data_IF_625201380978
#
_entry.id   IF_625201380978
#
_cell.length_a   1.000
_cell.length_b   1.000
_cell.length_c   1.000
_cell.angle_alpha   90.00
_cell.angle_beta   90.00
_cell.angle_gamma   90.00
#
_symmetry.space_group_name_H-M   'P 1'
#
loop_
_entity.id
_entity.type
_entity.pdbx_description
1 polymer ?
#
# COMPACT_ATOMS: atom_id res chain seq x y z
N UNK A 1 45.56 3.65 18.82
CA UNK A 1 44.16 3.69 17.84
C UNK A 1 43.80 2.31 17.48
N UNK A 2 44.08 1.02 17.96
CA UNK A 2 43.76 -0.40 17.76
C UNK A 2 42.31 -0.42 18.94
N UNK A 3 42.53 0.39 20.23
CA UNK A 3 41.25 0.09 20.95
C UNK A 3 40.28 0.93 20.48
N UNK A 4 40.44 1.92 19.81
CA UNK A 4 39.56 2.83 19.45
C UNK A 4 38.57 2.03 18.07
N UNK A 5 39.59 1.57 17.40
CA UNK A 5 39.06 0.60 16.08
C UNK A 5 37.70 -0.31 16.43
N UNK A 6 38.14 -0.75 17.49
CA UNK A 6 37.55 -1.94 18.47
C UNK A 6 35.71 -1.29 19.18
N UNK A 7 36.25 -0.46 20.06
CA UNK A 7 34.90 0.09 19.76
C UNK A 7 33.95 0.84 19.07
N UNK A 8 34.58 1.00 17.68
CA UNK A 8 33.74 1.19 16.64
C UNK A 8 32.87 0.21 16.00
N UNK A 9 33.77 -0.61 16.11
CA UNK A 9 33.38 -1.85 15.26
C UNK A 9 32.01 -2.37 16.47
N UNK A 10 32.46 -2.33 17.60
CA UNK A 10 31.48 -2.73 18.56
C UNK A 10 30.26 -1.96 18.26
N UNK A 11 30.29 -0.71 18.50
CA UNK A 11 29.29 -0.08 18.34
C UNK A 11 28.39 -0.19 17.01
N UNK A 12 28.93 -0.14 15.55
CA UNK A 12 28.10 -0.80 14.68
C UNK A 12 27.42 -1.48 14.75
N UNK A 13 28.00 -3.44 15.28
CA UNK A 13 27.74 -4.50 16.03
C UNK A 13 26.60 -4.47 16.45
N UNK A 14 26.23 -3.34 16.91
CA UNK A 14 25.36 -2.85 18.47
C UNK A 14 24.23 -2.49 17.16
N UNK A 15 24.35 -1.46 16.67
CA UNK A 15 24.05 -0.62 15.95
C UNK A 15 22.63 -2.04 14.85
N UNK A 16 23.72 -2.94 14.29
CA UNK A 16 23.02 -3.89 13.39
C UNK A 16 22.16 -4.64 13.75
N UNK A 17 22.44 -5.11 15.25
CA UNK A 17 21.78 -5.86 16.24
C UNK A 17 20.23 -5.62 16.57
N UNK A 18 20.25 -3.86 16.82
CA UNK A 18 19.24 -3.33 17.17
C UNK A 18 18.27 -3.10 16.04
N UNK A 19 18.90 -2.93 15.06
CA UNK A 19 18.46 -2.54 13.69
C UNK A 19 17.41 -3.92 13.13
N UNK A 20 18.29 -5.59 13.22
CA UNK A 20 17.68 -6.89 12.99
C UNK A 20 16.51 -6.70 14.06
N UNK A 21 16.60 -6.70 15.45
CA UNK A 21 15.89 -7.51 16.19
C UNK A 21 14.56 -6.13 16.09
N UNK A 22 14.60 -4.87 15.99
CA UNK A 22 13.45 -3.65 15.99
C UNK A 22 12.70 -4.16 14.28
N UNK A 23 13.39 -4.46 13.25
CA UNK A 23 12.73 -5.15 12.30
C UNK A 23 11.93 -6.65 12.13
N UNK A 24 12.53 -7.40 12.94
CA UNK A 24 11.57 -8.50 13.41
C UNK A 24 10.68 -8.60 13.85
N UNK A 25 10.88 -7.70 14.75
CA UNK A 25 9.95 -7.17 15.81
C UNK A 25 8.64 -6.21 15.10
N UNK A 26 8.92 -6.03 14.34
CA UNK A 26 7.88 -4.76 13.25
C UNK A 26 7.66 -6.10 12.09
N UNK A 27 8.61 -6.69 11.28
CA UNK A 27 7.38 -8.29 10.42
C UNK A 27 6.47 -8.64 11.54
N UNK A 28 6.83 -9.02 12.70
CA UNK A 28 5.87 -9.76 13.46
C UNK A 28 4.52 -9.28 13.47
N UNK A 29 4.49 -7.56 14.07
CA UNK A 29 3.41 -6.84 14.74
C UNK A 29 2.59 -7.04 12.91
N UNK A 30 3.28 -7.09 11.75
CA UNK A 30 2.87 -6.68 10.73
C UNK A 30 2.19 -8.24 10.22
N UNK A 31 2.77 -9.13 10.62
CA UNK A 31 1.95 -10.37 10.64
C UNK A 31 1.07 -10.50 11.26
N UNK A 32 0.90 -10.16 12.16
CA UNK A 32 -0.12 -10.69 13.37
C UNK A 32 -0.93 -9.04 14.06
N UNK A 33 -0.84 -8.30 12.80
CA UNK A 33 -2.09 -7.01 12.75
C UNK A 33 -3.66 -7.77 12.52
N UNK A 34 -4.39 -7.49 13.75
CA UNK A 34 -6.02 -7.64 13.76
C UNK A 34 -6.59 -6.83 12.95
N UNK A 35 -6.19 -5.43 12.63
CA UNK A 35 -6.95 -4.31 12.46
C UNK A 35 -6.14 -3.27 11.27
N UNK A 36 -6.89 -2.17 10.42
CA UNK A 36 -5.84 -1.36 10.01
C UNK A 36 -5.54 -2.24 8.65
N UNK A 37 -4.83 -1.15 7.75
CA UNK A 37 -4.44 -1.42 6.01
C UNK A 37 -3.41 -3.11 6.41
N UNK A 38 -2.57 -2.97 7.26
CA UNK A 38 -1.56 -4.04 7.62
C UNK A 38 -2.44 -5.77 7.37
N UNK A 39 -3.33 -5.48 8.57
CA UNK A 39 -4.65 -6.62 8.27
C UNK A 39 -4.90 -6.89 6.98
N UNK A 40 -6.15 -5.82 6.49
CA UNK A 40 -6.55 -5.73 5.01
C UNK A 40 -5.57 -6.63 3.88
N UNK A 41 -4.45 -6.15 3.94
CA UNK A 41 -3.44 -6.12 3.23
C UNK A 41 -3.33 -7.85 3.16
N UNK A 42 -2.86 -8.26 4.85
CA UNK A 42 -2.35 -9.78 4.94
C UNK A 42 -3.65 -10.79 4.58
N UNK A 43 -4.96 -10.35 4.65
CA UNK A 43 -5.96 -10.89 4.59
C UNK A 43 -5.95 -10.67 3.07
N UNK A 44 -5.86 -10.15 2.01
CA UNK A 44 -5.93 -10.11 0.64
C UNK A 44 -4.87 -10.79 0.08
N UNK A 45 -3.75 -11.23 0.46
CA UNK A 45 -2.30 -11.95 0.06
C UNK A 45 -2.30 -13.11 0.45
N UNK A 46 -2.96 -13.69 1.47
CA UNK A 46 -2.52 -15.12 2.48
C UNK A 46 -3.58 -15.84 2.45
N UNK A 47 -4.98 -14.99 2.60
CA UNK A 47 -6.43 -15.63 2.86
C UNK A 47 -7.25 -15.77 2.11
N UNK A 48 -7.42 -14.52 1.32
CA UNK A 48 -8.82 -14.14 0.68
C UNK A 48 -8.65 -14.49 -0.56
N UNK A 49 -10.15 -15.42 -1.26
CA UNK A 49 -10.28 -16.33 -2.40
C UNK A 49 -11.38 -15.79 -3.19
N UNK A 50 -11.45 -14.33 -2.74
CA UNK A 50 -12.92 -13.73 -3.77
C UNK A 50 -12.91 -14.17 -5.08
N UNK A 51 -13.83 -14.22 -5.57
CA UNK A 51 -14.74 -13.96 -7.31
C UNK A 51 -13.95 -12.42 -7.45
N UNK A 52 -14.51 -11.42 -6.70
CA UNK A 52 -14.40 -10.05 -7.36
C UNK A 52 -13.37 -9.41 -6.32
N UNK A 53 -12.60 -8.66 -7.05
CA UNK A 53 -11.87 -7.91 -6.07
C UNK A 53 -11.15 -6.68 -6.35
N UNK A 54 -11.95 -5.76 -5.45
CA UNK A 54 -11.67 -4.06 -5.58
C UNK A 54 -10.72 -3.43 -5.36
N UNK A 55 -9.83 -2.89 -6.23
CA UNK A 55 -8.64 -2.44 -6.62
C UNK A 55 -8.88 -0.47 -6.44
N UNK A 56 -8.01 0.23 -6.04
CA UNK A 56 -7.66 1.47 -6.08
C UNK A 56 -7.45 2.62 -5.17
N UNK A 57 -7.76 3.82 -5.01
CA UNK A 57 -7.98 4.81 -3.64
C UNK A 57 -8.65 4.71 -2.83
N UNK A 58 -8.56 6.23 -2.03
CA UNK A 58 -9.65 6.01 -0.81
C UNK A 58 -11.03 5.93 -1.72
N UNK A 59 -11.21 6.06 -2.85
CA UNK A 59 -12.55 6.34 -3.24
C UNK A 59 -12.63 4.58 -3.33
N UNK A 60 -12.35 3.99 -4.11
CA UNK A 60 -11.76 2.19 -3.82
C UNK A 60 -12.93 1.92 -2.57
N UNK A 61 -11.53 2.33 -1.37
CA UNK A 61 -11.80 1.98 0.39
C UNK A 61 -13.32 2.15 0.64
N UNK A 62 -13.70 3.34 0.54
CA UNK A 62 -14.93 4.19 1.10
C UNK A 62 -16.17 3.87 0.58
N UNK A 63 -16.21 3.50 -1.08
CA UNK A 63 -17.37 3.96 -1.53
C UNK A 63 -18.22 2.71 -2.06
N UNK A 64 -16.76 1.91 -2.33
CA UNK A 64 -17.20 0.23 -3.28
C UNK A 64 -17.71 -0.30 -2.26
N UNK A 65 -18.98 -0.58 -1.78
CA UNK A 65 -19.15 -1.86 -0.50
C UNK A 65 -19.20 -3.59 -1.28
N UNK A 66 -18.24 -4.04 -0.95
CA UNK A 66 -18.49 -5.36 -1.50
C UNK A 66 -19.80 -6.16 -1.26
N UNK A 67 -20.68 -5.93 0.17
CA UNK A 67 -21.71 -6.43 -0.10
C UNK A 67 -22.64 -6.24 -1.01
N UNK A 68 -23.05 -5.41 -1.48
CA UNK A 68 -23.90 -4.86 -2.76
C UNK A 68 -23.60 -5.29 -4.31
N UNK A 69 -22.14 -5.99 -4.39
CA UNK A 69 -21.66 -6.69 -5.24
C UNK A 69 -22.13 -8.26 -4.87
N UNK A 70 -21.73 -8.81 -3.72
CA UNK A 70 -22.47 -9.80 -3.37
C UNK A 70 -23.63 -10.70 -3.46
N UNK A 71 -24.18 -9.75 -3.12
CA UNK A 71 -25.64 -9.36 -2.98
C UNK A 71 -26.43 -9.27 -4.36
N UNK A 72 -25.87 -8.82 -5.43
CA UNK A 72 -26.36 -8.59 -6.82
C UNK A 72 -26.06 -9.50 -7.85
N UNK A 73 -24.92 -9.97 -7.33
CA UNK A 73 -24.58 -10.93 -8.48
C UNK A 73 -23.97 -12.38 -8.02
N UNK A 74 -24.24 -12.89 -6.77
CA UNK A 74 -24.11 -14.27 -5.69
C UNK A 74 -22.64 -14.14 -6.24
N UNK A 75 -21.67 -13.19 -6.08
CA UNK A 75 -20.13 -13.57 -6.22
C UNK A 75 -19.37 -13.31 -4.98
N UNK A 76 -18.60 -13.63 -4.48
CA UNK A 76 -17.71 -13.02 -3.25
C UNK A 76 -16.92 -12.44 -3.91
N UNK A 77 -17.07 -10.86 -2.66
CA UNK A 77 -16.84 -9.61 -3.04
C UNK A 77 -15.39 -8.88 -1.69
N UNK A 78 -14.32 -9.03 -2.02
CA UNK A 78 -13.51 -8.41 -1.10
C UNK A 78 -12.87 -6.89 -1.97
N UNK A 79 -13.20 -5.66 -1.29
CA UNK A 79 -12.23 -4.46 -1.40
C UNK A 79 -10.73 -4.73 -0.74
N UNK A 80 -9.78 -4.24 -1.41
CA UNK A 80 -8.64 -3.40 -1.24
C UNK A 80 -8.20 -2.35 -1.58
N UNK A 81 -9.03 -1.41 -1.40
CA UNK A 81 -8.80 -0.08 -1.74
C UNK A 81 -8.08 0.42 -0.31
N UNK A 82 -6.79 1.35 -0.83
CA UNK A 82 -6.02 1.58 -0.07
C UNK A 82 -5.64 3.45 -0.09
N UNK A 83 -6.17 4.08 1.12
CA UNK A 83 -6.03 5.49 0.72
C UNK A 83 -4.60 5.98 0.31
N UNK A 84 -4.64 6.78 -0.51
CA UNK A 84 -3.37 7.75 -1.16
C UNK A 84 -2.38 6.80 -2.25
N UNK A 85 -3.32 5.58 -2.40
CA UNK A 85 -2.65 4.87 -3.59
C UNK A 85 -2.99 5.06 -4.81
N UNK A 86 -1.44 4.42 -5.80
CA UNK A 86 -2.40 4.08 -7.03
C UNK A 86 -1.34 2.81 -7.70
N UNK A 87 -1.68 3.32 -8.99
CA UNK A 87 -1.78 2.18 -10.14
C UNK A 87 -0.53 1.12 -9.65
N UNK A 88 1.02 2.01 -8.81
CA UNK A 88 2.37 0.99 -8.56
C UNK A 88 2.04 0.27 -7.76
N UNK A 89 1.62 0.71 -6.48
CA UNK A 89 0.98 -0.44 -5.04
C UNK A 89 0.01 -1.31 -5.91
N UNK A 90 -1.09 -1.37 -6.39
CA UNK A 90 -1.99 -2.17 -6.83
C UNK A 90 -1.29 -3.03 -7.69
N UNK A 91 -0.72 -3.15 -8.39
CA UNK A 91 0.08 -3.70 -9.58
C UNK A 91 1.24 -4.95 -8.39
N UNK A 92 1.50 -4.11 -7.14
CA UNK A 92 2.09 -5.00 -6.37
C UNK A 92 1.47 -5.41 -6.09
N UNK A 93 0.39 -6.03 -5.47
CA UNK A 93 -0.59 -6.86 -4.82
C UNK A 93 -1.65 -7.15 -5.24
N UNK A 94 -1.38 -7.13 -6.62
CA UNK A 94 -1.48 -7.70 -7.69
C UNK A 94 -0.85 -9.05 -8.16
N UNK A 95 0.19 -8.58 -8.37
CA UNK A 95 1.50 -9.67 -8.39
C UNK A 95 1.47 -10.84 -7.11
N UNK A 96 1.16 -10.15 -5.89
CA UNK A 96 1.43 -11.19 -4.34
C UNK A 96 0.35 -11.74 -4.48
N UNK A 97 -1.05 -11.83 -4.91
CA UNK A 97 -2.06 -12.11 -4.61
C UNK A 97 -2.34 -13.57 -6.08
N UNK A 98 -1.94 -13.06 -7.38
CA UNK A 98 -2.14 -14.24 -8.42
C UNK A 98 -0.75 -15.22 -8.28
N UNK A 99 0.24 -15.36 -7.11
CA UNK A 99 0.72 -16.35 -6.76
C UNK A 99 -0.13 -17.44 -5.93
N UNK A 100 -0.72 -16.95 -5.39
CA UNK A 100 -2.08 -18.42 -4.88
C UNK A 100 -3.21 -18.17 -5.46
N UNK A 101 -3.55 -16.86 -5.76
CA UNK A 101 -5.18 -17.64 -6.82
C UNK A 101 -5.33 -16.17 -8.03
N UNK A 102 -6.10 -16.66 -8.85
CA UNK A 102 -6.61 -15.57 -9.81
C UNK A 102 -7.76 -15.31 -9.26
N UNK A 103 -8.47 -14.00 -9.21
CA UNK A 103 -9.52 -13.22 -8.69
C UNK A 103 -10.26 -13.46 -10.52
N UNK A 104 -11.70 -13.74 -10.50
CA UNK A 104 -12.57 -14.03 -11.86
C UNK A 104 -12.91 -12.64 -12.35
N UNK A 105 -12.76 -11.89 -11.48
CA UNK A 105 -13.03 -9.99 -11.84
C UNK A 105 -12.32 -9.29 -11.01
N UNK A 106 -11.31 -8.18 -11.76
CA UNK A 106 -11.03 -7.02 -10.63
C UNK A 106 -12.02 -5.53 -11.21
N UNK A 107 -11.76 -5.10 -10.56
CA UNK A 107 -12.94 -3.49 -10.27
C UNK A 107 -11.87 -2.33 -9.72
N UNK A 108 -11.22 -2.15 -10.86
CA UNK A 108 -9.93 -1.33 -10.57
C UNK A 108 -10.78 0.73 -10.83
N UNK A 109 -10.55 0.99 -9.11
CA UNK A 109 -11.03 2.44 -9.40
C UNK A 109 -9.81 3.55 -9.45
N UNK A 110 -10.05 4.11 -11.22
CA UNK A 110 -8.80 4.86 -11.70
C UNK A 110 -9.27 6.13 -10.46
N UNK A 111 -8.11 6.65 -9.75
CA UNK A 111 -7.69 8.09 -9.38
C UNK A 111 -6.61 8.82 -10.54
N UNK A 112 -7.20 9.40 -11.20
CA UNK A 112 -6.05 10.06 -12.40
C UNK A 112 -4.74 11.10 -11.34
N UNK A 113 -5.22 11.51 -10.42
CA UNK A 113 -4.00 12.00 -9.50
C UNK A 113 -3.10 11.15 -9.43
N UNK A 114 -3.53 9.97 -9.04
CA UNK A 114 -2.60 8.86 -8.36
C UNK A 114 -1.84 8.10 -9.69
N UNK A 115 -3.16 8.09 -10.77
CA UNK A 115 -2.84 7.03 -11.81
C UNK A 115 -2.17 7.10 -12.62
N UNK A 116 -2.46 8.34 -13.41
CA UNK A 116 -1.97 9.17 -14.67
C UNK A 116 -0.71 10.08 -14.56
N UNK A 117 -0.39 10.69 -12.93
CA UNK A 117 0.31 11.75 -12.86
C UNK A 117 1.56 11.35 -12.42
N UNK A 118 2.18 10.00 -12.08
CA UNK A 118 3.21 9.67 -11.57
C UNK A 118 4.62 9.99 -12.45
N UNK A 119 4.83 11.36 -11.70
CA UNK A 119 6.26 11.84 -12.45
C UNK A 119 7.69 10.56 -12.38
N UNK A 120 8.15 9.68 -13.32
CA UNK A 120 9.75 9.74 -13.22
C UNK A 120 10.15 10.45 -12.47
N UNK A 121 10.87 9.45 -11.75
CA UNK A 121 11.78 10.96 -10.93
C UNK A 121 11.88 11.88 -9.71
N UNK A 122 10.37 11.43 -9.36
CA UNK A 122 9.53 12.17 -8.09
C UNK A 122 10.51 11.64 -7.21
N UNK A 123 10.96 12.35 -5.73
CA UNK A 123 11.59 12.11 -4.53
C UNK A 123 10.61 11.38 -3.75
N UNK A 124 9.29 11.13 -4.04
CA UNK A 124 7.91 10.53 -3.18
C UNK A 124 7.67 9.15 -4.30
N UNK A 125 8.20 8.66 -5.50
CA UNK A 125 7.86 7.38 -5.51
C UNK A 125 8.04 6.17 -4.68
N UNK A 126 9.08 6.12 -3.51
CA UNK A 126 9.22 5.27 -2.34
C UNK A 126 7.62 5.40 -1.62
N UNK A 127 7.24 6.39 -1.69
CA UNK A 127 6.37 6.24 -0.71
C UNK A 127 5.41 5.57 -1.45
N UNK A 128 4.95 5.13 -3.15
CA UNK A 128 4.30 4.65 -3.33
C UNK A 128 3.79 3.00 -3.18
N UNK A 129 5.47 2.77 -2.44
CA UNK A 129 5.61 1.16 -2.49
C UNK A 129 5.63 1.11 -1.20
N UNK A 130 4.92 2.01 -0.18
CA UNK A 130 5.29 2.02 1.61
C UNK A 130 4.62 0.56 2.14
N UNK A 131 3.33 0.44 1.77
CA UNK A 131 3.01 -0.79 2.03
C UNK A 131 3.48 -2.34 1.69
N UNK A 132 4.08 -2.10 0.32
CA UNK A 132 4.79 -3.22 -0.55
C UNK A 132 5.91 -3.25 0.91
N UNK A 133 6.64 -2.74 1.15
CA UNK A 133 8.00 -3.11 1.93
C UNK A 133 7.95 -4.23 2.96
N UNK A 134 7.07 -4.93 3.62
CA UNK A 134 7.27 -5.70 4.41
C UNK A 134 7.72 -6.72 3.03
N UNK A 135 7.29 -7.50 1.79
CA UNK A 135 7.29 -7.80 1.39
C UNK A 135 8.17 -8.28 -0.07
N UNK A 136 9.28 -7.12 0.79
CA UNK A 136 10.49 -6.20 -0.09
C UNK A 136 11.40 -8.04 -0.93
N UNK A 137 11.56 -9.03 -0.24
CA UNK A 137 11.90 -10.34 -0.40
C UNK A 137 11.40 -10.87 -1.52
N UNK A 138 10.10 -10.56 -2.23
CA UNK A 138 9.10 -11.27 -3.35
C UNK A 138 9.85 -11.12 -4.09
N UNK A 139 10.67 -12.38 -5.24
CA UNK A 139 10.48 -12.16 -6.05
C UNK A 139 9.96 -11.43 -7.67
N UNK A 140 8.46 -11.66 -7.28
CA UNK A 140 7.45 -10.73 -8.24
C UNK A 140 7.56 -9.59 -8.02
N UNK A 141 8.20 -8.86 -6.84
CA UNK A 141 8.41 -7.66 -7.00
C UNK A 141 9.35 -6.62 -7.07
N UNK A 142 10.41 -7.86 -7.24
CA UNK A 142 11.55 -7.53 -7.59
C UNK A 142 11.93 -6.56 -8.49
N UNK A 143 11.43 -6.28 -9.85
CA UNK A 143 11.28 -5.62 -11.22
C UNK A 143 10.48 -4.02 -10.13
N UNK A 144 9.77 -3.98 -9.62
CA UNK A 144 9.00 -2.78 -8.95
C UNK A 144 9.61 -2.41 -8.58
N UNK A 145 10.39 -2.81 -7.61
CA UNK A 145 11.20 -2.47 -6.53
C UNK A 145 12.57 -1.36 -7.09
N UNK A 146 12.86 -2.37 -8.17
CA UNK A 146 14.22 -1.87 -8.59
C UNK A 146 13.80 -0.39 -10.29
N UNK A 147 12.47 -0.27 -10.65
CA UNK A 147 12.24 0.41 -11.36
C UNK A 147 12.16 2.04 -10.47
N UNK A 148 11.45 1.82 -9.11
CA UNK A 148 11.59 2.99 -8.60
C UNK A 148 13.30 3.64 -7.95
N UNK A 149 13.61 2.69 -7.52
CA UNK A 149 15.11 2.44 -6.86
C UNK A 149 15.76 1.65 -6.95
N UNK A 150 16.89 1.49 -7.73
CA UNK A 150 17.43 0.14 -7.92
C UNK A 150 18.75 0.23 -6.89
N UNK A 151 18.15 0.78 -5.66
CA UNK A 151 18.95 0.53 -4.23
C UNK A 151 18.16 0.41 -3.71
N UNK A 152 16.53 0.47 -3.84
CA UNK A 152 15.55 0.43 -2.74
C UNK A 152 15.24 -0.35 -1.90
N UNK A 153 15.71 -2.15 -2.62
CA UNK A 153 16.02 -3.44 -1.96
C UNK A 153 17.05 -3.77 -0.80
N UNK A 154 18.10 -3.07 -1.33
CA UNK A 154 18.53 -3.19 -0.61
C UNK A 154 18.79 -2.67 1.10
N UNK A 155 18.61 -1.21 0.90
CA UNK A 155 18.16 -0.30 1.88
C UNK A 155 16.53 -1.04 2.82
N UNK A 156 15.80 -1.74 1.97
CA UNK A 156 15.04 -2.61 2.90
C UNK A 156 15.50 -3.97 3.85
N UNK A 157 16.71 -3.69 3.78
CA UNK A 157 17.32 -4.98 4.83
C UNK A 157 17.78 -4.34 6.24
N UNK A 158 17.61 -2.92 6.28
CA UNK A 158 17.55 -2.16 7.51
C UNK A 158 15.94 -2.05 7.92
N UNK A 159 15.76 -2.58 9.27
CA UNK A 159 14.25 -2.94 9.85
C UNK A 159 13.91 -1.25 10.08
N UNK A 160 15.03 -0.48 10.68
CA UNK A 160 15.02 0.69 10.90
C UNK A 160 14.02 1.63 9.67
N UNK A 161 14.76 1.47 8.36
CA UNK A 161 14.58 2.01 7.33
C UNK A 161 13.23 1.57 7.07
N UNK A 162 12.68 0.36 6.62
CA UNK A 162 11.77 -0.39 6.34
C UNK A 162 10.40 0.32 7.21
N UNK A 163 10.49 0.38 8.50
CA UNK A 163 9.46 0.69 9.30
C UNK A 163 9.55 2.01 9.96
N UNK A 164 10.72 3.28 9.66
CA UNK A 164 10.32 4.26 10.18
C UNK A 164 9.52 4.92 10.15
N UNK A 165 8.70 5.09 9.23
CA UNK A 165 7.64 6.23 9.06
C UNK A 165 5.95 5.32 9.32
N UNK A 166 6.20 3.94 9.44
CA UNK A 166 4.92 3.27 10.20
C UNK A 166 4.83 2.36 11.01
N UNK A 167 5.27 2.46 12.22
CA UNK A 167 5.82 1.60 13.05
C UNK A 167 4.43 1.80 14.57
N UNK A 168 4.26 3.14 14.65
CA UNK A 168 3.40 3.45 15.43
C UNK A 168 1.91 3.34 15.11
N UNK A 169 1.75 3.06 13.82
CA UNK A 169 0.55 2.66 12.84
C UNK A 169 0.35 0.96 12.75
N UNK A 170 1.66 0.72 12.78
CA UNK A 170 1.63 -1.22 12.98
C UNK A 170 1.40 -1.91 14.34
N UNK A 171 2.14 -1.03 15.27
CA UNK A 171 1.92 -1.02 16.90
C UNK A 171 0.19 -0.81 16.78
N UNK A 172 -0.46 0.35 16.58
CA UNK A 172 -1.93 0.36 16.91
C UNK A 172 -2.60 -0.33 16.17
N UNK A 173 -2.40 -1.09 14.65
CA UNK A 173 -3.21 -2.32 14.00
C UNK A 173 -2.92 -3.46 14.89
N UNK A 174 -1.54 -3.49 15.18
CA UNK A 174 -1.34 -5.04 15.71
C UNK A 174 -2.16 -5.42 17.17
N UNK A 175 -2.44 -4.08 18.07
CA UNK A 175 -3.66 -4.43 18.96
C UNK A 175 -4.94 -3.69 18.78
N UNK A 176 -5.56 -3.66 17.53
CA UNK A 176 -6.82 -3.71 16.73
C UNK A 176 -7.32 -2.46 17.57
N UNK A 177 -7.02 -1.08 17.40
CA UNK A 177 -7.73 0.08 17.38
C UNK A 177 -8.13 0.63 16.16
N UNK A 178 -8.25 -0.21 14.53
CA UNK A 178 -8.68 0.09 13.62
C UNK A 178 -9.78 -0.57 13.00
N UNK A 179 -10.71 0.26 12.97
CA UNK A 179 -11.99 -0.85 12.57
C UNK A 179 -12.01 -1.49 10.86
N UNK A 180 -12.13 -1.94 10.17
CA UNK A 180 -12.41 -2.38 8.98
C UNK A 180 -13.43 -3.66 9.13
N UNK A 181 -14.70 -3.61 8.33
CA UNK A 181 -15.35 -4.49 8.14
C UNK A 181 -14.84 -6.06 7.31
N UNK A 182 -15.60 -6.84 7.82
CA UNK A 182 -14.73 -8.14 7.00
C UNK A 182 -14.18 -8.65 5.92
N UNK A 183 -15.37 -7.66 4.92
CA UNK A 183 -15.30 -7.93 3.54
C UNK A 183 -13.25 -6.56 3.14
N UNK A 184 -13.13 -5.99 3.97
CA UNK A 184 -12.36 -5.07 3.52
C UNK A 184 -12.96 -3.43 3.49
N UNK A 185 -13.84 -3.11 3.40
CA UNK A 185 -14.69 -1.73 3.49
C UNK A 185 -15.02 -1.03 4.38
N UNK A 186 -14.28 -0.08 4.47
CA UNK A 186 -14.09 1.27 5.48
C UNK A 186 -15.36 2.56 5.00
N UNK A 187 -15.96 2.00 5.92
CA UNK A 187 -17.41 3.32 5.39
C UNK A 187 -16.81 4.64 6.68
N UNK A 188 -17.26 5.20 5.24
CA UNK A 188 -17.33 7.35 6.05
C UNK A 188 -18.44 7.08 7.09
N UNK A 189 -17.97 8.10 8.11
CA UNK A 189 -18.52 8.20 8.90
C UNK A 189 -18.81 9.70 8.83
N UNK A 190 -20.65 10.33 8.86
CA UNK A 190 -20.42 12.00 8.81
C UNK A 190 -21.88 11.71 8.08
N UNK A 191 -22.43 13.05 7.90
CA UNK A 191 -23.42 13.39 6.54
C UNK A 191 -22.51 14.65 6.00
N UNK A 192 -22.78 14.76 4.84
CA UNK A 192 -22.45 14.88 2.90
C UNK A 192 -22.64 16.63 3.38
N UNK A 193 -21.69 17.58 3.98
CA UNK A 193 -21.62 19.10 3.71
C UNK A 193 -22.71 19.19 2.45
N UNK A 194 -23.32 20.48 2.33
CA UNK A 194 -23.64 20.68 1.11
C UNK A 194 -23.22 20.63 0.21
N UNK A 195 -23.54 20.14 -1.28
CA UNK A 195 -22.95 19.66 -2.65
C UNK A 195 -22.73 21.19 -3.15
N UNK A 196 -21.91 21.71 -3.24
CA UNK A 196 -21.60 22.66 -3.90
C UNK A 196 -21.52 22.31 -5.04
N UNK A 197 -22.08 22.66 -6.42
CA UNK A 197 -21.71 22.05 -7.72
C UNK A 197 -20.29 22.82 -7.64
N UNK A 198 -19.30 22.37 -8.33
CA UNK A 198 -17.81 22.29 -9.00
C UNK A 198 -17.92 22.72 -10.21
N UNK A 199 -18.21 23.97 -11.23
CA UNK A 199 -18.08 24.39 -12.09
C UNK A 199 -16.66 24.00 -12.91
N UNK A 200 -16.35 22.72 -13.78
CA UNK A 200 -15.25 22.98 -13.92
C UNK A 200 -15.35 23.26 -15.42
N UNK A 201 -14.63 24.34 -15.66
CA UNK A 201 -14.12 24.42 -17.09
C UNK A 201 -13.19 23.26 -17.71
N UNK A 202 -13.90 22.23 -18.53
CA UNK A 202 -13.14 21.34 -18.87
C UNK A 202 -12.84 21.43 -20.36
N UNK A 203 -12.48 22.63 -20.57
CA UNK A 203 -11.88 23.13 -22.07
C UNK A 203 -11.22 23.48 -21.94
N UNK A 204 -10.58 24.80 -20.59
CA UNK A 204 -9.04 24.90 -20.34
C UNK A 204 -8.65 23.76 -19.65
N UNK A 205 -9.20 22.71 -19.05
CA UNK A 205 -8.30 21.56 -18.38
C UNK A 205 -7.79 20.75 -19.82
N UNK A 206 -8.52 20.37 -20.52
CA UNK A 206 -8.22 19.31 -21.76
C UNK A 206 -6.78 20.16 -22.99
N UNK A 207 -7.30 21.50 -22.95
CA UNK A 207 -6.19 22.19 -23.21
C UNK A 207 -4.79 22.11 -22.77
N UNK A 208 -5.30 22.24 -21.04
CA UNK A 208 -3.80 21.83 -20.46
C UNK A 208 -3.21 20.93 -20.40
N UNK A 209 -4.20 19.96 -20.72
CA UNK A 209 -3.35 18.50 -20.58
C UNK A 209 -3.19 18.21 -21.74
N UNK A 210 -3.44 18.90 -23.25
CA UNK A 210 -2.92 18.33 -24.67
C UNK A 210 -1.69 18.94 -24.70
N UNK A 211 -1.23 20.20 -23.85
CA UNK A 211 0.08 21.00 -24.08
C UNK A 211 1.10 19.92 -23.57
N UNK A 212 0.50 19.71 -22.25
CA UNK A 212 1.57 19.17 -21.45
C UNK A 212 1.76 17.32 -21.75
N UNK A 213 0.95 16.73 -22.28
CA UNK A 213 1.54 15.17 -22.74
C UNK A 213 1.54 15.05 -24.28
N UNK A 214 1.18 15.36 -25.11
CA UNK A 214 0.80 15.00 -26.54
C UNK A 214 2.06 15.98 -27.27
N UNK A 215 3.39 16.97 -26.71
CA UNK A 215 4.05 17.08 -27.38
C UNK A 215 5.45 16.54 -27.61
#
# INVERSE_FOLDING_TARGET
>A
MKKFLVRIVVFFVAVAIIDIFFGKSCDYMYEHSKSGDSRKINYAIKECNADVLIMGSSRANHHYNPQIITDSLGLSCYNLGIDGSGVILMDGFYRLITQRYVPKLILYELTPSFDLYQYAGDANNTRYLSQLKPYYQEECLRQLFDDVDGRERLKLYSGLYRYNTSCLNLFRSFIGHVAIEGNGFLPLKGVMSEYKPFEVDIDSKIDSLKVKYFK
#
